data_IF_539303959333
#
_entry.id   IF_539303959333
#
_cell.length_a   1.000
_cell.length_b   1.000
_cell.length_c   1.000
_cell.angle_alpha   90.00
_cell.angle_beta   90.00
_cell.angle_gamma   90.00
#
_symmetry.space_group_name_H-M   'P 1'
#
loop_
_entity.id
_entity.type
_entity.pdbx_description
1 polymer ?
#
# COMPACT_ATOMS: atom_id res chain seq x y z
N UNK A 1 -24.40 17.76 18.43
CA UNK A 1 -23.45 18.36 20.14
C UNK A 1 -22.95 16.96 20.40
N UNK A 2 -21.41 16.95 19.66
CA UNK A 2 -20.97 15.61 20.06
C UNK A 2 -20.64 15.77 21.53
N UNK A 3 -20.57 14.39 22.03
CA UNK A 3 -19.65 14.56 23.63
C UNK A 3 -18.87 14.76 23.42
N UNK A 4 -18.32 15.64 24.28
CA UNK A 4 -16.58 15.98 24.92
C UNK A 4 -15.95 15.05 25.61
N UNK A 5 -15.58 14.35 24.33
CA UNK A 5 -14.45 12.98 24.14
C UNK A 5 -13.39 13.39 25.03
N UNK A 6 -12.84 13.07 26.15
CA UNK A 6 -12.22 12.93 27.30
C UNK A 6 -10.52 12.13 27.01
N UNK A 7 -9.75 13.68 27.23
CA UNK A 7 -8.30 11.79 26.54
C UNK A 7 -8.81 10.90 28.08
N UNK A 8 -8.15 9.51 27.64
CA UNK A 8 -8.09 8.66 28.81
C UNK A 8 -7.06 8.55 29.33
N UNK A 9 -5.63 9.45 29.07
CA UNK A 9 -4.33 9.44 29.56
C UNK A 9 -4.31 10.86 30.42
N UNK A 10 -4.71 12.00 30.49
CA UNK A 10 -4.85 13.03 30.90
C UNK A 10 -6.16 13.58 31.52
N UNK A 11 -7.09 12.88 31.23
CA UNK A 11 -8.80 13.91 31.40
C UNK A 11 -8.83 15.06 30.88
N UNK A 12 -8.07 15.44 29.88
CA UNK A 12 -8.37 16.96 29.61
C UNK A 12 -9.57 16.98 28.21
N UNK A 13 -10.24 17.90 28.07
CA UNK A 13 -10.75 18.22 26.69
C UNK A 13 -10.03 18.88 25.62
N UNK A 14 -8.83 18.07 25.75
CA UNK A 14 -7.66 19.64 24.36
C UNK A 14 -8.56 19.90 23.07
N UNK A 15 -9.42 19.47 22.74
CA UNK A 15 -9.88 19.46 21.34
C UNK A 15 -10.78 17.92 20.79
N UNK A 16 -10.88 17.92 19.59
CA UNK A 16 -11.63 16.72 19.16
C UNK A 16 -10.45 15.72 19.12
N UNK A 17 -10.79 14.33 20.05
CA UNK A 17 -10.11 13.31 20.47
C UNK A 17 -10.72 11.84 19.77
N UNK A 18 -10.33 11.44 18.74
CA UNK A 18 -10.94 10.52 17.47
C UNK A 18 -11.33 8.85 18.43
N UNK A 19 -12.79 8.45 18.55
CA UNK A 19 -13.13 7.75 19.15
C UNK A 19 -12.26 6.59 19.46
N UNK A 20 -12.45 6.65 18.43
CA UNK A 20 -11.61 5.06 17.82
C UNK A 20 -10.06 4.74 18.86
N UNK A 21 -8.98 5.99 19.00
CA UNK A 21 -8.29 5.97 19.78
C UNK A 21 -8.65 6.82 21.08
N UNK A 22 -9.13 7.29 21.71
CA UNK A 22 -9.48 8.15 22.80
C UNK A 22 -8.76 8.76 23.67
N UNK A 23 -7.76 9.14 23.14
CA UNK A 23 -6.61 9.73 23.23
C UNK A 23 -6.35 11.00 22.67
N UNK A 24 -5.67 11.98 23.05
CA UNK A 24 -5.73 13.16 22.64
C UNK A 24 -3.76 13.31 21.97
N UNK A 25 -3.72 14.05 20.70
CA UNK A 25 -2.23 14.31 20.29
C UNK A 25 -0.66 14.18 21.07
N UNK A 26 -1.02 15.06 22.04
CA UNK A 26 -0.06 15.56 23.10
C UNK A 26 0.22 14.36 24.01
N UNK A 27 -0.98 13.41 24.84
CA UNK A 27 -0.31 12.45 25.49
C UNK A 27 -0.01 11.96 24.67
N UNK A 28 -0.16 11.81 23.01
CA UNK A 28 0.67 10.45 22.22
C UNK A 28 2.15 10.51 21.81
N UNK A 29 2.48 11.83 21.95
CA UNK A 29 3.57 12.50 21.61
C UNK A 29 4.42 12.44 23.20
N UNK A 30 4.12 12.86 24.22
CA UNK A 30 4.20 13.35 25.33
C UNK A 30 4.64 11.94 26.60
N UNK A 31 3.75 11.44 26.36
CA UNK A 31 2.96 10.14 27.22
C UNK A 31 3.18 9.12 26.50
N UNK A 32 4.11 8.60 25.58
CA UNK A 32 3.90 7.42 24.48
C UNK A 32 4.19 6.38 25.39
N UNK A 33 4.35 5.75 26.94
CA UNK A 33 4.21 4.91 27.10
C UNK A 33 2.73 4.28 27.96
N UNK A 34 2.13 5.30 28.17
CA UNK A 34 0.85 5.55 28.68
C UNK A 34 -0.65 5.48 27.16
N UNK A 35 -0.08 5.57 26.40
CA UNK A 35 -0.97 6.14 25.35
C UNK A 35 -1.01 4.82 25.02
N UNK A 36 0.40 3.52 24.49
CA UNK A 36 0.55 2.66 23.85
C UNK A 36 -1.07 1.64 24.16
N UNK A 37 -1.04 0.78 25.49
CA UNK A 37 -2.55 0.14 25.95
C UNK A 37 -3.37 0.52 24.62
N UNK A 38 -3.51 1.92 24.52
CA UNK A 38 -5.08 2.48 23.92
C UNK A 38 -4.45 2.44 22.60
N UNK A 39 -3.83 3.04 22.27
CA UNK A 39 -3.40 2.51 20.76
C UNK A 39 -3.52 1.29 20.10
N UNK A 40 -2.47 0.31 20.93
CA UNK A 40 -2.94 -1.09 20.44
C UNK A 40 -4.28 -1.77 20.22
N UNK A 41 -4.91 -1.49 21.53
CA UNK A 41 -6.42 -1.99 21.66
C UNK A 41 -7.33 -1.49 20.60
N UNK A 42 -6.88 -0.24 20.15
CA UNK A 42 -7.49 0.21 18.77
C UNK A 42 -7.40 -0.33 17.61
N UNK A 43 -5.79 -0.71 17.41
CA UNK A 43 -6.09 -1.50 16.25
C UNK A 43 -5.84 -2.93 16.43
N UNK A 44 -6.11 -3.66 17.36
CA UNK A 44 -6.19 -4.99 17.66
C UNK A 44 -8.08 -4.98 17.57
N UNK A 45 -8.97 -4.40 17.81
CA UNK A 45 -10.55 -4.12 17.07
C UNK A 45 -10.62 -3.90 16.05
N UNK A 46 -9.77 -2.92 15.19
CA UNK A 46 -9.85 -2.63 14.03
C UNK A 46 -9.57 -4.19 13.48
N UNK A 47 -8.66 -5.12 13.52
CA UNK A 47 -8.06 -5.83 13.13
C UNK A 47 -8.92 -7.70 12.79
N UNK A 48 -8.97 -7.47 14.33
CA UNK A 48 -10.08 -8.45 14.68
C UNK A 48 -10.98 -8.88 13.81
N UNK A 49 -11.64 -7.78 13.34
CA UNK A 49 -12.76 -8.15 12.39
C UNK A 49 -12.90 -9.03 11.03
N UNK A 50 -11.56 -8.87 10.58
CA UNK A 50 -10.73 -9.44 9.23
C UNK A 50 -10.22 -10.22 10.02
N UNK A 51 -9.71 -10.86 11.12
CA UNK A 51 -9.37 -12.43 11.83
C UNK A 51 -7.65 -12.04 11.12
N UNK A 52 -7.00 -10.94 11.33
CA UNK A 52 -5.79 -10.37 10.86
C UNK A 52 -4.86 -9.92 12.38
N UNK A 53 -3.84 -10.38 12.23
CA UNK A 53 -2.91 -10.25 13.49
C UNK A 53 -2.92 -8.91 14.48
N UNK A 54 -3.17 -8.92 15.31
CA UNK A 54 -3.07 -6.99 15.95
C UNK A 54 -1.52 -6.81 15.76
N UNK A 55 -0.53 -7.38 16.00
CA UNK A 55 1.17 -6.74 15.59
C UNK A 55 1.33 -7.43 14.94
N UNK A 56 2.75 -6.85 13.85
CA UNK A 56 3.43 -7.54 13.62
C UNK A 56 4.53 -9.17 14.12
N UNK A 57 3.90 -10.48 13.73
CA UNK A 57 4.40 -11.86 14.82
C UNK A 57 5.70 -11.21 14.84
N UNK A 58 6.14 -12.05 15.83
CA UNK A 58 7.73 -12.26 16.33
C UNK A 58 7.64 -13.43 17.33
N UNK A 59 7.39 -14.96 16.43
CA UNK A 59 7.05 -15.70 17.30
C UNK A 59 9.57 -16.61 17.21
N UNK A 60 9.67 -16.82 18.28
CA UNK A 60 11.05 -17.58 18.36
C UNK A 60 11.12 -18.30 17.71
N UNK A 61 11.77 -18.97 16.92
CA UNK A 61 11.90 -20.07 15.89
C UNK A 61 11.45 -20.08 14.66
N UNK A 62 10.33 -19.51 14.42
CA UNK A 62 9.55 -18.88 13.17
C UNK A 62 9.99 -18.61 11.97
N UNK A 63 9.05 -18.93 10.93
CA UNK A 63 9.54 -18.29 9.78
C UNK A 63 9.54 -16.85 9.56
N UNK A 64 10.79 -16.42 8.84
CA UNK A 64 11.17 -14.75 8.64
C UNK A 64 10.32 -14.70 6.83
N UNK A 65 9.44 -12.64 7.12
CA UNK A 65 9.39 -12.77 5.74
C UNK A 65 9.98 -11.63 5.76
N UNK A 66 10.66 -11.00 5.06
CA UNK A 66 11.32 -9.74 4.51
C UNK A 66 10.76 -8.93 3.52
N UNK A 67 9.72 -8.73 2.86
CA UNK A 67 9.23 -8.12 2.06
C UNK A 67 8.74 -6.34 2.37
N UNK A 68 8.79 -5.99 3.53
CA UNK A 68 8.52 -4.90 4.36
C UNK A 68 9.68 -4.54 5.52
N UNK A 69 8.89 -3.65 5.97
CA UNK A 69 9.67 -3.14 7.35
C UNK A 69 9.33 -4.06 8.39
N UNK A 70 8.14 -4.48 8.75
CA UNK A 70 7.70 -5.33 9.56
C UNK A 70 8.55 -6.60 10.02
N UNK A 71 9.16 -6.90 9.19
CA UNK A 71 10.33 -7.91 9.35
C UNK A 71 8.99 -9.45 10.18
N UNK A 72 8.35 -9.74 9.52
CA UNK A 72 7.64 -10.61 10.51
C UNK A 72 7.95 -11.86 10.45
N UNK A 73 8.11 -12.64 11.76
CA UNK A 73 8.68 -13.86 11.85
C UNK A 73 7.12 -14.71 12.72
N UNK A 74 6.42 -15.93 11.87
CA UNK A 74 5.72 -16.63 12.24
C UNK A 74 5.61 -18.15 12.94
N UNK A 75 5.20 -18.06 13.68
CA UNK A 75 5.56 -19.56 14.39
C UNK A 75 4.19 -20.02 13.33
N UNK A 76 4.41 -21.55 13.81
CA UNK A 76 3.43 -22.51 13.31
C UNK A 76 1.65 -22.20 12.88
N UNK A 77 0.99 -21.95 12.30
CA UNK A 77 -0.23 -21.29 11.94
C UNK A 77 -0.67 -20.22 12.19
N UNK A 78 0.34 -19.44 12.41
CA UNK A 78 0.26 -17.81 12.63
C UNK A 78 0.09 -17.09 11.03
N UNK A 79 -0.29 -16.05 10.72
CA UNK A 79 0.02 -15.32 10.04
C UNK A 79 0.74 -13.77 10.22
N UNK A 80 0.90 -13.48 8.90
CA UNK A 80 2.05 -12.32 8.72
C UNK A 80 0.99 -11.02 9.10
N UNK A 81 1.32 -9.88 9.37
CA UNK A 81 0.36 -9.02 9.29
C UNK A 81 0.08 -8.25 8.37
N UNK A 82 0.09 -8.62 7.32
CA UNK A 82 -0.47 -8.12 5.70
C UNK A 82 -1.50 -8.93 5.57
N UNK A 83 -1.58 -10.43 6.31
CA UNK A 83 -2.97 -11.79 5.91
C UNK A 83 -2.02 -12.28 4.96
N UNK A 84 -1.35 -12.03 3.87
CA UNK A 84 -1.33 -13.01 2.53
C UNK A 84 -0.35 -13.61 2.96
N UNK A 85 0.52 -13.98 4.03
CA UNK A 85 1.44 -15.10 4.27
C UNK A 85 1.57 -15.60 5.73
N UNK A 86 1.38 -17.06 5.63
CA UNK A 86 1.25 -17.35 7.08
C UNK A 86 2.31 -18.64 6.98
N UNK A 87 2.82 -19.46 8.11
CA UNK A 87 3.54 -20.53 8.43
C UNK A 87 2.89 -21.69 8.45
N UNK A 88 2.82 -22.67 7.62
CA UNK A 88 2.40 -23.99 7.93
C UNK A 88 3.32 -25.04 7.30
N UNK A 89 4.09 -25.28 8.08
CA UNK A 89 5.50 -26.46 7.35
C UNK A 89 6.50 -25.68 6.65
N UNK A 90 6.13 -24.15 6.87
CA UNK A 90 7.05 -23.45 5.88
C UNK A 90 6.45 -22.14 5.47
N UNK A 91 6.88 -20.87 5.30
CA UNK A 91 6.25 -19.86 4.43
C UNK A 91 5.51 -20.52 3.43
N UNK A 92 3.84 -20.21 3.66
CA UNK A 92 2.85 -20.05 2.36
C UNK A 92 2.48 -18.67 2.09
N UNK A 93 2.18 -18.49 1.17
CA UNK A 93 1.29 -17.06 0.12
C UNK A 93 0.42 -17.19 -0.40
N UNK A 94 -0.66 -16.12 -0.16
CA UNK A 94 -1.36 -15.76 -1.33
C UNK A 94 -1.01 -14.89 -2.46
N UNK A 95 0.36 -14.62 -2.55
CA UNK A 95 1.21 -13.87 -4.14
C UNK A 95 2.57 -14.32 -3.68
N UNK A 96 2.85 -14.51 -5.12
CA UNK A 96 4.06 -15.12 -5.40
C UNK A 96 4.97 -13.76 -6.50
N UNK A 97 6.13 -14.29 -7.60
CA UNK A 97 5.88 -13.34 -8.71
C UNK A 97 5.00 -13.56 -9.97
N UNK A 98 4.75 -14.82 -10.21
CA UNK A 98 3.97 -14.66 -11.39
C UNK A 98 2.15 -14.74 -11.01
N UNK A 99 1.89 -14.63 -9.13
CA UNK A 99 0.29 -14.26 -9.16
C UNK A 99 0.39 -13.25 -7.97
N UNK A 100 -0.38 -12.48 -8.40
CA UNK A 100 -0.72 -11.42 -7.18
C UNK A 100 -2.47 -10.83 -6.78
N UNK A 101 -2.83 -11.05 -5.51
CA UNK A 101 -4.39 -10.89 -5.21
C UNK A 101 -4.87 -9.59 -5.32
N UNK A 102 -5.95 -9.11 -6.51
CA UNK A 102 -5.74 -7.77 -6.99
C UNK A 102 -7.47 -8.20 -7.55
N UNK A 103 -7.89 -6.84 -7.74
CA UNK A 103 -8.43 -5.89 -9.10
C UNK A 103 -7.99 -4.91 -9.97
N UNK A 104 -8.58 -5.26 -11.48
CA UNK A 104 -8.18 -3.95 -11.97
C UNK A 104 -9.29 -3.37 -12.70
N UNK A 105 -9.17 -2.22 -12.73
CA UNK A 105 -9.96 -1.62 -13.92
C UNK A 105 -9.95 -0.18 -14.44
N UNK A 106 -10.45 0.23 -15.32
CA UNK A 106 -9.99 1.65 -16.01
C UNK A 106 -10.31 2.95 -15.79
N UNK A 107 -9.66 3.94 -15.55
CA UNK A 107 -9.76 5.11 -14.90
C UNK A 107 -9.10 6.25 -15.79
N UNK A 108 -10.34 6.81 -16.16
CA UNK A 108 -10.14 7.57 -17.56
C UNK A 108 -8.74 8.47 -17.59
N UNK A 109 -8.35 9.28 -18.21
CA UNK A 109 -7.59 10.72 -18.36
C UNK A 109 -8.55 11.30 -18.52
N UNK A 110 -8.62 12.80 -17.77
CA UNK A 110 -7.30 13.04 -16.65
C UNK A 110 -7.92 12.84 -15.00
N UNK A 111 -8.47 12.06 -14.91
CA UNK A 111 -9.00 11.76 -13.60
C UNK A 111 -8.25 11.09 -12.84
N UNK A 112 -8.63 11.64 -11.38
CA UNK A 112 -8.03 10.58 -10.00
C UNK A 112 -6.62 11.17 -9.55
N UNK A 113 -5.90 11.20 -10.63
CA UNK A 113 -4.55 11.25 -10.60
C UNK A 113 -3.49 12.18 -9.75
N UNK A 114 -3.56 12.27 -7.97
CA UNK A 114 -2.74 13.31 -7.75
C UNK A 114 -1.48 13.86 -7.97
N UNK A 115 -1.06 13.15 -8.50
CA UNK A 115 0.04 13.82 -9.71
C UNK A 115 -0.25 14.42 -10.64
N UNK A 116 -1.02 14.89 -11.26
CA UNK A 116 -1.67 15.40 -12.61
C UNK A 116 -1.27 16.60 -13.04
N UNK A 117 -0.02 17.35 -11.91
CA UNK A 117 0.52 18.41 -12.21
C UNK A 117 1.73 18.35 -12.84
N UNK A 118 2.19 17.40 -12.81
CA UNK A 118 3.44 16.98 -13.45
C UNK A 118 3.64 15.92 -14.03
N UNK A 119 2.46 14.90 -14.01
CA UNK A 119 2.28 13.70 -14.70
C UNK A 119 2.67 14.04 -16.40
N UNK A 120 3.02 12.61 -17.43
CA UNK A 120 3.00 12.61 -18.56
C UNK A 120 1.65 12.26 -19.12
N UNK A 121 0.86 11.55 -18.10
CA UNK A 121 -0.35 11.52 -18.83
C UNK A 121 -1.19 12.76 -18.64
N UNK A 122 -1.18 13.76 -18.10
CA UNK A 122 -1.55 14.98 -17.77
C UNK A 122 -1.31 15.95 -18.25
N UNK A 123 -0.17 16.26 -18.82
CA UNK A 123 0.62 17.51 -19.12
C UNK A 123 1.19 17.37 -20.30
N UNK A 124 1.22 15.95 -20.72
CA UNK A 124 2.32 15.74 -22.24
C UNK A 124 3.76 15.61 -21.83
N UNK A 125 4.02 15.84 -20.58
CA UNK A 125 5.88 15.71 -20.44
C UNK A 125 6.36 14.75 -20.87
N UNK A 126 7.34 14.58 -21.84
CA UNK A 126 8.26 14.15 -22.61
C UNK A 126 7.87 13.28 -23.53
N UNK A 127 6.55 13.89 -24.01
CA UNK A 127 6.40 13.57 -25.30
C UNK A 127 7.44 13.61 -26.54
N UNK A 128 7.30 12.25 -27.02
CA UNK A 128 6.50 11.52 -27.68
C UNK A 128 7.29 9.89 -26.70
N UNK A 129 8.19 10.07 -26.47
CA UNK A 129 8.50 9.13 -25.30
C UNK A 129 7.96 8.61 -24.19
N UNK A 130 7.45 9.41 -23.29
CA UNK A 130 6.54 8.67 -21.95
C UNK A 130 5.04 9.76 -22.27
N UNK A 131 4.78 10.25 -23.36
CA UNK A 131 3.53 10.24 -23.89
C UNK A 131 2.69 9.95 -25.04
N UNK A 132 1.32 10.34 -24.82
CA UNK A 132 0.55 9.95 -26.82
C UNK A 132 0.57 11.28 -26.82
N UNK A 133 0.51 12.29 -26.73
CA UNK A 133 -0.22 13.27 -27.31
C UNK A 133 1.09 14.66 -26.27
N UNK A 134 1.16 15.52 -26.96
CA UNK A 134 1.85 17.47 -26.65
C UNK A 134 0.70 17.82 -25.44
N UNK A 135 0.35 17.45 -24.58
CA UNK A 135 -0.50 17.76 -23.53
C UNK A 135 -1.69 16.77 -23.06
N UNK A 136 -2.50 16.77 -22.39
CA UNK A 136 -3.35 15.84 -21.66
C UNK A 136 -4.26 14.63 -22.47
N UNK A 137 -3.47 13.47 -22.30
CA UNK A 137 -4.43 12.51 -22.93
C UNK A 137 -5.43 12.38 -22.70
N UNK A 138 -6.36 13.09 -22.70
CA UNK A 138 -7.80 12.76 -22.77
C UNK A 138 -8.38 11.33 -23.80
N UNK A 139 -9.02 10.58 -23.69
CA UNK A 139 -9.50 9.49 -23.88
C UNK A 139 -8.55 8.05 -23.79
N UNK A 140 -7.29 8.59 -23.28
CA UNK A 140 -6.59 7.28 -22.57
C UNK A 140 -6.90 7.16 -21.03
N UNK A 141 -6.41 6.08 -20.65
CA UNK A 141 -7.00 5.52 -19.15
C UNK A 141 -5.69 4.76 -18.71
N UNK A 142 -5.98 5.03 -17.42
CA UNK A 142 -4.93 4.10 -16.46
C UNK A 142 -5.62 3.13 -16.24
N UNK A 143 -4.95 2.14 -16.45
CA UNK A 143 -5.05 0.62 -15.79
C UNK A 143 -4.61 0.59 -14.03
N UNK A 144 -5.64 1.02 -13.07
CA UNK A 144 -5.50 0.91 -11.70
C UNK A 144 -5.55 -0.55 -10.99
N UNK A 145 -4.74 -0.98 -10.81
CA UNK A 145 -4.87 -2.37 -10.30
C UNK A 145 -4.31 -2.06 -7.98
N UNK A 146 -5.66 -2.60 -8.18
CA UNK A 146 -5.76 -2.51 -6.49
C UNK A 146 -5.66 -4.21 -5.86
N UNK A 147 -4.46 -3.57 -5.02
CA UNK A 147 -3.70 -4.82 -4.73
C UNK A 147 -4.91 -5.00 -3.00
N UNK A 148 -4.49 -6.07 -2.71
CA UNK A 148 -5.16 -6.82 -1.29
C UNK A 148 -4.23 -7.12 -0.51
N UNK A 149 -4.27 -6.58 1.04
CA UNK A 149 -3.10 -6.94 2.06
C UNK A 149 -2.34 -5.27 1.89
N UNK A 150 -2.01 -5.51 2.88
CA UNK A 150 -1.07 -3.97 3.63
C UNK A 150 0.07 -4.02 4.45
N UNK A 151 0.72 -3.55 4.78
CA UNK A 151 1.71 -3.57 5.42
C UNK A 151 1.61 -2.81 7.36
N UNK A 152 0.61 -1.46 6.97
CA UNK A 152 0.15 -0.71 7.70
C UNK A 152 -1.40 -1.27 7.69
N UNK A 153 -2.07 -0.72 9.19
CA UNK A 153 -3.24 -0.63 9.25
C UNK A 153 -3.97 0.85 9.92
N UNK A 154 -4.07 1.49 8.49
CA UNK A 154 -4.94 2.80 9.05
C UNK A 154 -5.94 2.92 9.35
N UNK A 155 -5.98 3.40 10.81
CA UNK A 155 -7.33 3.65 11.36
C UNK A 155 -8.27 4.62 10.42
N UNK A 156 -7.73 5.38 9.71
CA UNK A 156 -8.38 6.03 9.25
C UNK A 156 -8.63 5.42 7.63
N UNK A 157 -8.06 4.79 6.91
CA UNK A 157 -7.78 4.07 5.56
C UNK A 157 -9.23 4.24 4.88
N UNK A 158 -9.22 4.52 3.55
CA UNK A 158 -10.23 4.86 2.73
C UNK A 158 -10.52 3.61 1.89
N UNK A 159 -9.99 2.62 1.87
CA UNK A 159 -9.76 1.41 1.05
C UNK A 159 -9.98 0.41 2.02
N UNK A 160 -10.92 0.25 3.36
CA UNK A 160 -11.14 -1.12 4.14
C UNK A 160 -10.98 -2.49 3.67
N UNK A 161 -11.55 -2.67 2.52
CA UNK A 161 -11.78 -3.91 1.64
C UNK A 161 -10.96 -4.48 1.61
N UNK A 162 -9.26 -4.03 1.65
CA UNK A 162 -7.84 -4.52 1.12
C UNK A 162 -7.93 -5.75 2.49
N UNK A 163 -8.36 -5.28 2.91
CA UNK A 163 -8.19 -6.59 4.13
C UNK A 163 -8.68 -7.66 3.64
N UNK A 164 -10.05 -8.02 2.82
CA UNK A 164 -10.56 -8.76 2.22
C UNK A 164 -10.55 -9.91 1.80
N UNK A 165 -9.28 -10.88 2.72
CA UNK A 165 -8.46 -11.48 1.52
C UNK A 165 -9.29 -12.87 1.07
N UNK A 166 -9.33 -12.66 -0.59
CA UNK A 166 -10.23 -14.04 -1.28
C UNK A 166 -9.65 -14.51 -2.56
N UNK A 167 -8.72 -15.42 -1.66
CA UNK A 167 -8.00 -16.44 -3.30
C UNK A 167 -8.65 -16.90 -4.29
N UNK A 168 -10.18 -16.28 -4.63
CA UNK A 168 -10.61 -16.74 -6.10
C UNK A 168 -10.23 -15.16 -6.76
N UNK A 169 -9.45 -14.32 -6.23
CA UNK A 169 -9.12 -12.79 -7.20
C UNK A 169 -7.84 -13.00 -7.34
N UNK A 170 -7.16 -14.29 -7.44
CA UNK A 170 -6.07 -13.94 -8.27
C UNK A 170 -5.69 -13.68 -9.75
N UNK A 171 -4.55 -13.00 -10.12
CA UNK A 171 -4.57 -12.77 -11.39
C UNK A 171 -3.27 -12.87 -11.27
N UNK A 172 -2.55 -13.67 -12.88
CA UNK A 172 -0.86 -13.62 -13.34
C UNK A 172 -0.36 -12.70 -13.51
N UNK A 173 1.00 -12.44 -14.06
CA UNK A 173 1.49 -11.22 -14.37
C UNK A 173 1.43 -11.15 -15.59
N UNK A 174 1.01 -12.54 -16.78
CA UNK A 174 1.09 -11.99 -18.02
C UNK A 174 -0.74 -11.92 -17.86
N UNK A 175 -1.71 -12.24 -17.26
CA UNK A 175 -3.34 -11.63 -17.43
C UNK A 175 -3.11 -10.31 -17.05
N UNK A 176 -2.54 -9.57 -16.09
CA UNK A 176 -2.34 -7.80 -15.69
C UNK A 176 -1.11 -7.51 -17.07
N UNK A 177 -0.63 -8.16 -17.43
CA UNK A 177 0.24 -7.40 -18.99
C UNK A 177 -1.04 -7.57 -20.28
N UNK A 178 -1.73 -8.68 -20.78
CA UNK A 178 -2.59 -8.64 -21.26
C UNK A 178 -3.66 -7.59 -21.36
N UNK A 179 -4.22 -7.20 -20.37
CA UNK A 179 -5.01 -5.86 -20.47
C UNK A 179 -4.54 -4.67 -20.15
N UNK A 180 -3.34 -4.70 -20.23
CA UNK A 180 -2.67 -3.06 -20.46
C UNK A 180 -2.06 -3.50 -22.25
N UNK A 181 -1.88 -4.19 -22.81
CA UNK A 181 -1.97 -4.65 -24.50
C UNK A 181 -3.27 -4.47 -25.06
N UNK A 182 -4.16 -4.92 -24.77
CA UNK A 182 -5.74 -4.92 -25.10
C UNK A 182 -6.70 -4.20 -24.91
N UNK A 183 -6.51 -3.47 -23.52
CA UNK A 183 -7.02 -2.47 -22.91
C UNK A 183 -7.83 -1.01 -23.87
N UNK A 184 -8.53 -0.58 -24.32
CA UNK A 184 -8.66 0.67 -24.30
C UNK A 184 -7.96 1.76 -24.27
N UNK A 185 -7.17 2.68 -25.35
CA UNK A 185 -6.24 3.70 -24.82
C UNK A 185 -5.47 3.35 -23.65
N UNK A 186 -5.20 2.28 -23.51
CA UNK A 186 -4.03 2.14 -21.60
C UNK A 186 -2.85 2.84 -22.22
N UNK A 187 -2.56 3.96 -21.25
CA UNK A 187 -1.05 4.28 -21.25
C UNK A 187 -0.58 4.88 -19.92
N UNK A 188 -0.94 4.10 -18.49
CA UNK A 188 -0.05 3.85 -17.55
C UNK A 188 -0.84 3.10 -16.74
N UNK A 189 -0.45 2.24 -15.86
CA UNK A 189 -0.21 1.25 -15.19
C UNK A 189 -0.10 1.94 -13.63
N UNK A 190 -0.87 2.03 -12.65
CA UNK A 190 -0.70 2.24 -11.25
C UNK A 190 -0.99 1.31 -10.08
N UNK A 191 -0.20 0.94 -9.62
CA UNK A 191 -0.32 0.03 -8.47
C UNK A 191 -0.50 0.50 -6.92
N UNK A 192 -1.91 0.34 -6.71
CA UNK A 192 -2.58 0.84 -5.10
C UNK A 192 -3.46 0.03 -4.08
N UNK A 193 -4.09 0.43 -3.26
CA UNK A 193 -5.24 -0.42 -2.97
C UNK A 193 -4.96 -0.70 -1.28
N UNK A 194 -4.70 -1.44 -1.20
CA UNK A 194 -3.89 -1.35 0.40
C UNK A 194 -2.54 -1.46 0.58
N UNK A 195 -1.98 -1.97 -0.26
CA UNK A 195 0.03 -1.63 -0.79
C UNK A 195 0.29 -2.24 -1.45
N UNK A 196 1.11 -2.13 -2.16
CA UNK A 196 1.91 -2.69 -2.99
C UNK A 196 3.20 -3.25 -2.68
N UNK A 197 3.95 -3.38 -1.58
CA UNK A 197 4.86 -3.26 -0.15
C UNK A 197 4.86 -4.73 0.16
N UNK A 198 3.57 -5.59 0.06
CA UNK A 198 3.26 -7.13 0.78
C UNK A 198 3.81 -7.94 -0.52
N UNK A 199 3.26 -7.39 -1.99
CA UNK A 199 3.46 -7.99 -3.80
C UNK A 199 4.09 -7.38 -4.19
N UNK A 200 5.73 -6.68 -3.92
CA UNK A 200 6.23 -5.98 -4.57
C UNK A 200 7.06 -7.15 -5.68
N UNK A 201 6.76 -8.33 -5.42
CA UNK A 201 7.64 -9.52 -6.34
C UNK A 201 6.54 -9.54 -7.51
N UNK A 202 5.20 -9.53 -7.28
CA UNK A 202 4.27 -9.94 -8.33
C UNK A 202 4.25 -8.47 -9.12
N UNK A 203 4.34 -7.40 -8.27
CA UNK A 203 4.25 -6.14 -9.50
C UNK A 203 5.16 -5.63 -10.18
N UNK A 204 6.35 -6.15 -9.86
CA UNK A 204 7.91 -5.68 -10.29
C UNK A 204 7.24 -6.86 -12.07
N UNK A 205 7.38 -8.11 -11.67
CA UNK A 205 7.44 -9.05 -12.88
C UNK A 205 6.51 -8.82 -13.52
N UNK A 206 5.02 -8.27 -13.33
CA UNK A 206 4.02 -7.80 -14.25
C UNK A 206 4.32 -6.62 -14.77
N UNK A 207 4.93 -5.45 -13.86
CA UNK A 207 5.14 -4.31 -14.95
C UNK A 207 6.22 -4.48 -15.83
N UNK A 208 7.42 -5.32 -15.99
CA UNK A 208 8.49 -5.39 -16.88
C UNK A 208 7.65 -6.67 -17.81
N UNK A 209 6.80 -7.38 -17.65
CA UNK A 209 5.94 -8.40 -18.81
C UNK A 209 5.01 -7.28 -19.30
N UNK A 210 4.16 -5.99 -18.50
CA UNK A 210 3.35 -5.12 -19.36
C UNK A 210 4.84 -4.16 -20.01
N UNK A 211 5.82 -4.02 -20.33
CA UNK A 211 6.38 -2.83 -20.76
C UNK A 211 7.21 -3.69 -21.88
N UNK A 212 7.28 -4.79 -21.41
CA UNK A 212 7.75 -6.10 -22.98
C UNK A 212 6.89 -5.84 -23.62
N UNK A 213 5.58 -6.14 -23.56
CA UNK A 213 4.08 -6.55 -24.33
C UNK A 213 3.67 -5.27 -25.28
N UNK A 214 4.03 -4.09 -24.49
CA UNK A 214 4.01 -2.28 -24.97
C UNK A 214 5.31 -1.96 -25.52
N UNK A 215 5.80 -2.62 -25.68
CA UNK A 215 7.32 -2.17 -26.53
C UNK A 215 7.41 -1.18 -27.80
N UNK A 216 8.06 0.34 -27.33
CA UNK A 216 7.82 1.11 -28.56
C UNK A 216 6.60 1.59 -28.32
N UNK A 217 5.88 1.43 -27.70
CA UNK A 217 4.66 2.33 -27.35
C UNK A 217 4.82 3.22 -25.94
N UNK A 218 4.37 4.00 -25.30
CA UNK A 218 4.91 4.89 -24.32
C UNK A 218 3.54 3.98 -23.04
N UNK A 219 4.10 3.10 -22.03
CA UNK A 219 3.07 2.77 -21.04
C UNK A 219 4.11 3.35 -19.49
N UNK A 220 3.84 3.77 -18.96
CA UNK A 220 4.11 4.47 -17.62
C UNK A 220 3.77 3.26 -16.48
N UNK A 221 4.72 3.04 -15.52
CA UNK A 221 4.45 2.42 -14.25
C UNK A 221 4.30 3.11 -13.39
N UNK A 222 3.45 3.48 -12.70
CA UNK A 222 2.95 3.86 -11.24
C UNK A 222 3.28 3.45 -9.87
N UNK A 223 3.44 3.64 -8.77
CA UNK A 223 3.04 2.71 -7.67
C UNK A 223 2.69 4.13 -6.51
N UNK A 224 1.78 3.53 -5.72
CA UNK A 224 0.98 4.14 -4.54
C UNK A 224 1.18 3.41 -3.28
N UNK A 225 1.84 3.95 -2.60
CA UNK A 225 2.35 3.46 -1.28
C UNK A 225 2.63 3.94 0.00
N UNK A 226 3.02 2.87 1.59
CA UNK A 226 3.26 4.00 2.41
C UNK A 226 4.82 3.68 2.55
N UNK A 227 5.94 2.94 1.90
CA UNK A 227 7.22 3.29 1.06
C UNK A 227 7.75 2.34 2.34
N UNK A 228 7.27 1.84 2.99
CA UNK A 228 7.51 0.61 4.22
C UNK A 228 8.23 -0.66 3.92
N UNK A 229 8.28 -0.60 2.38
CA UNK A 229 8.83 -2.13 1.55
C UNK A 229 10.44 -2.27 1.56
N UNK A 230 10.40 -3.35 1.42
CA UNK A 230 12.15 -3.47 1.19
C UNK A 230 12.55 -2.97 0.42
N UNK A 231 13.98 -2.45 0.91
CA UNK A 231 14.83 -1.30 0.02
C UNK A 231 14.97 -1.96 -1.37
N UNK A 232 15.32 -2.93 -1.58
CA UNK A 232 15.70 -3.67 -2.73
C UNK A 232 14.68 -3.77 -3.69
N UNK A 233 13.53 -3.92 -3.36
CA UNK A 233 12.28 -3.97 -4.20
C UNK A 233 11.87 -2.37 -4.33
N UNK A 234 11.60 -1.95 -3.41
CA UNK A 234 11.47 -0.53 -3.53
C UNK A 234 12.42 0.70 -4.59
N UNK A 235 13.85 0.17 -4.26
CA UNK A 235 14.44 1.27 -5.90
C UNK A 235 13.99 0.15 -7.10
N UNK A 236 14.17 -1.14 -7.05
CA UNK A 236 13.68 -1.83 -8.49
C UNK A 236 12.10 -1.21 -8.79
N UNK A 237 11.32 -1.56 -8.14
CA UNK A 237 9.95 -0.65 -8.43
C UNK A 237 9.99 0.82 -9.22
N UNK A 238 10.79 1.41 -8.27
CA UNK A 238 11.11 2.97 -8.18
C UNK A 238 12.05 3.09 -10.08
N UNK A 239 13.37 2.42 -9.86
CA UNK A 239 13.41 2.17 -11.40
C UNK A 239 12.25 1.59 -12.63
N UNK A 240 11.72 1.00 -12.35
CA UNK A 240 10.52 0.72 -13.21
C UNK A 240 9.63 2.34 -13.50
N UNK A 241 9.23 2.88 -12.55
CA UNK A 241 8.56 4.10 -12.65
C UNK A 241 9.61 4.94 -13.97
N UNK A 242 10.40 5.19 -12.92
CA UNK A 242 11.77 6.34 -13.47
C UNK A 242 12.25 6.15 -15.31
N UNK A 243 12.12 4.52 -15.73
CA UNK A 243 12.16 4.16 -17.01
C UNK A 243 11.21 4.37 -17.85
N UNK A 244 9.64 4.04 -17.23
CA UNK A 244 9.04 4.57 -18.44
C UNK A 244 7.89 5.51 -18.46
N UNK A 245 8.72 6.42 -17.55
CA UNK A 245 8.34 8.23 -17.13
C UNK A 245 6.97 7.77 -16.13
N UNK A 246 7.13 6.62 -15.31
CA UNK A 246 5.64 6.73 -14.38
C UNK A 246 5.98 7.31 -13.11
N UNK A 247 5.62 7.24 -12.09
CA UNK A 247 5.51 8.22 -11.18
C UNK A 247 5.48 6.91 -9.58
N UNK A 248 6.23 7.91 -8.82
CA UNK A 248 6.13 6.96 -7.12
C UNK A 248 5.73 7.88 -6.68
N UNK A 249 4.71 7.49 -5.56
CA UNK A 249 3.72 8.25 -4.84
C UNK A 249 3.77 7.94 -3.17
N UNK A 250 4.77 8.18 -2.08
CA UNK A 250 4.24 7.73 -1.34
C UNK A 250 3.98 8.22 0.06
N UNK A 251 2.83 7.79 0.90
CA UNK A 251 1.62 8.38 1.70
C UNK A 251 2.64 8.19 3.05
N UNK A 252 3.24 9.56 2.83
CA UNK A 252 4.05 10.26 4.25
C UNK A 252 3.06 10.59 5.50
N UNK A 253 2.46 9.78 6.20
CA UNK A 253 1.29 9.68 7.25
C UNK A 253 1.68 10.66 8.04
N UNK A 254 3.18 10.44 8.92
CA UNK A 254 3.24 11.48 10.09
C UNK A 254 4.39 11.61 10.12
N UNK A 255 5.45 12.36 11.26
CA UNK A 255 7.14 12.26 11.24
C UNK A 255 7.66 11.38 12.05
N UNK A 256 6.82 11.30 13.54
CA UNK A 256 7.22 10.50 14.34
C UNK A 256 6.38 9.44 14.81
N UNK A 257 7.50 8.36 14.98
CA UNK A 257 6.86 6.87 14.95
C UNK A 257 5.85 6.47 16.19
N UNK A 258 5.82 7.64 16.82
CA UNK A 258 4.43 6.76 17.87
C UNK A 258 3.16 7.58 17.13
N UNK A 259 3.51 8.64 16.67
CA UNK A 259 2.00 9.11 15.81
C UNK A 259 1.96 7.84 14.65
N UNK A 260 3.02 7.60 14.08
CA UNK A 260 2.43 6.52 13.23
C UNK A 260 1.92 5.07 14.01
N UNK A 261 2.60 4.34 15.09
CA UNK A 261 1.47 4.05 15.80
C UNK A 261 0.44 4.05 16.13
N UNK A 262 -0.39 4.64 16.39
CA UNK A 262 -1.32 5.46 17.08
C UNK A 262 -2.18 5.98 15.44
N UNK A 263 -1.79 6.21 14.23
CA UNK A 263 -2.38 5.92 13.22
C UNK A 263 -2.81 4.86 12.36
N UNK A 264 -1.26 4.20 12.92
CA UNK A 264 -1.24 2.96 11.70
C UNK A 264 -0.92 1.46 11.83
N UNK A 265 -0.79 1.48 13.29
CA UNK A 265 -0.83 0.02 13.89
C UNK A 265 1.23 -0.15 14.00
N UNK A 266 2.13 0.03 13.28
CA UNK A 266 3.23 0.35 12.71
C UNK A 266 4.30 2.08 12.81
N UNK A 267 5.34 1.52 13.11
CA UNK A 267 6.25 3.02 12.70
C UNK A 267 6.02 2.72 10.95
N UNK A 268 6.92 4.13 10.91
CA UNK A 268 6.88 4.35 9.58
C UNK A 268 8.48 4.92 9.27
N UNK A 269 9.23 4.56 9.92
CA UNK A 269 10.84 5.07 10.06
C UNK A 269 11.44 4.65 8.65
N UNK A 270 10.85 3.46 7.73
CA UNK A 270 11.66 2.85 7.18
C UNK A 270 11.10 3.90 5.37
N UNK A 271 10.24 5.44 5.49
CA UNK A 271 9.64 5.55 4.23
C UNK A 271 10.21 7.17 4.46
N UNK A 272 11.43 7.39 5.61
CA UNK A 272 12.14 8.30 5.48
C UNK A 272 13.85 7.76 5.41
N UNK A 273 14.17 7.26 5.30
CA UNK A 273 15.92 6.20 4.97
C UNK A 273 15.95 6.24 2.91
#
# INVERSE_FOLDING_TARGET
MGDEVRCRVCGEAPGPVAEALGICLDCIRERPDEAMPHIERAHEVARRRHGLPARPPRTEGGVSCGLCSNRCIMGEGERGYCGLRWNEGGLRSLSDASEGLLYAYLDPHITNCCAAWFCPGATGAGYPRYAYRDGAERGYSNLAVFLYGCNFDCLFCQNPSHKELDPRRWVSADALAGLAAEGPKVSCICFFGGSPEPQLPFTINASEAALEVRRGRPLRICFEWNGCGDPFLVRRAAELSLVSGGNVKFDLKCFTPELSLALSGVPNRQAYR
#
